data_IF_115249606206
#
_entry.id   IF_115249606206
#
_cell.length_a   1.000
_cell.length_b   1.000
_cell.length_c   1.000
_cell.angle_alpha   90.00
_cell.angle_beta   90.00
_cell.angle_gamma   90.00
#
_symmetry.space_group_name_H-M   'P 1'
#
loop_
_entity.id
_entity.type
_entity.pdbx_description
1 polymer ?
#
# COMPACT_ATOMS: atom_id res chain seq x y z
N UNK A 1 -33.56 -11.16 3.95
CA UNK A 1 -33.37 -10.25 4.84
C UNK A 1 -32.12 -11.05 5.66
N UNK A 2 -31.58 -10.28 5.46
CA UNK A 2 -30.51 -10.87 6.95
C UNK A 2 -31.27 -10.54 8.45
N UNK A 3 -30.80 -11.75 9.02
CA UNK A 3 -31.59 -12.05 10.28
C UNK A 3 -29.72 -11.64 11.12
N UNK A 4 -30.35 -10.62 12.31
CA UNK A 4 -29.65 -10.40 13.41
C UNK A 4 -29.09 -11.61 14.51
N UNK A 5 -28.85 -12.43 14.04
CA UNK A 5 -28.57 -13.95 14.53
C UNK A 5 -27.00 -14.11 14.10
N UNK A 6 -26.54 -13.48 13.44
CA UNK A 6 -24.82 -13.70 12.59
C UNK A 6 -23.85 -12.87 13.44
N UNK A 7 -24.49 -12.48 14.24
CA UNK A 7 -23.02 -11.63 15.23
C UNK A 7 -21.77 -12.45 15.56
N UNK A 8 -21.23 -13.28 14.83
CA UNK A 8 -20.24 -14.68 15.26
C UNK A 8 -19.09 -13.60 16.25
N UNK A 9 -18.71 -14.46 16.93
CA UNK A 9 -17.70 -13.55 17.85
C UNK A 9 -16.33 -13.08 17.58
N UNK A 10 -15.79 -13.60 15.89
CA UNK A 10 -14.76 -12.48 15.05
C UNK A 10 -15.40 -11.67 14.58
N UNK A 11 -16.37 -11.04 14.13
CA UNK A 11 -17.15 -9.77 14.49
C UNK A 11 -17.14 -9.03 14.89
N UNK A 12 -17.20 -9.06 16.30
CA UNK A 12 -17.38 -8.57 17.64
C UNK A 12 -15.81 -8.12 17.74
N UNK A 13 -14.74 -9.17 17.42
CA UNK A 13 -13.73 -8.73 17.51
C UNK A 13 -12.80 -7.79 16.44
N UNK A 14 -13.60 -7.96 15.43
CA UNK A 14 -13.14 -6.84 14.26
C UNK A 14 -14.02 -5.27 14.38
N UNK A 15 -14.93 -5.06 14.93
CA UNK A 15 -15.56 -3.95 15.74
C UNK A 15 -14.75 -3.29 16.58
N UNK A 16 -13.27 -2.94 16.31
CA UNK A 16 -12.13 -1.88 16.35
C UNK A 16 -12.21 -0.79 15.72
N UNK A 17 -12.49 -0.07 16.12
CA UNK A 17 -12.32 1.35 15.12
C UNK A 17 -11.12 1.67 14.38
N UNK A 18 -10.37 0.58 14.81
CA UNK A 18 -8.22 0.74 14.24
C UNK A 18 -8.55 -0.35 13.13
N UNK A 19 -9.77 -1.22 12.61
CA UNK A 19 -10.03 -1.88 11.51
C UNK A 19 -10.10 -1.62 11.03
N UNK A 20 -10.72 -0.15 10.54
CA UNK A 20 -11.31 0.44 9.62
C UNK A 20 -10.32 0.79 8.66
N UNK A 21 -8.93 1.07 8.93
CA UNK A 21 -7.98 1.73 7.70
C UNK A 21 -7.19 0.69 7.34
N UNK A 22 -7.71 -0.80 7.34
CA UNK A 22 -6.99 -2.02 6.95
C UNK A 22 -7.10 -1.98 5.28
N UNK A 23 -5.92 -1.99 4.62
CA UNK A 23 -5.82 -2.22 3.32
C UNK A 23 -6.40 -3.16 2.37
N UNK A 24 -7.73 -2.78 1.58
CA UNK A 24 -8.68 -4.01 1.05
C UNK A 24 -7.47 -4.94 0.56
N UNK A 25 -7.46 -6.08 0.50
CA UNK A 25 -6.49 -7.07 -0.11
C UNK A 25 -7.37 -8.03 -1.06
N UNK A 26 -7.11 -8.53 -1.95
CA UNK A 26 -7.21 -9.43 -3.04
C UNK A 26 -6.49 -10.56 -3.01
N UNK A 27 -6.84 -11.79 -2.03
CA UNK A 27 -5.94 -12.88 -1.86
C UNK A 27 -4.97 -12.27 -1.08
N UNK A 28 -3.37 -12.08 -1.21
CA UNK A 28 -2.27 -11.91 -0.76
C UNK A 28 -1.80 -10.75 -1.48
N UNK A 29 -2.65 -9.96 -2.25
CA UNK A 29 -1.79 -8.58 -3.11
C UNK A 29 -2.94 -7.67 -2.80
N UNK A 30 -2.60 -6.36 -2.64
CA UNK A 30 -3.49 -5.18 -2.86
C UNK A 30 -4.39 -5.42 -3.47
N UNK A 31 -5.64 -5.17 -3.24
CA UNK A 31 -7.20 -4.99 -4.19
C UNK A 31 -7.17 -4.33 -5.77
N UNK A 32 -5.77 -3.45 -5.48
CA UNK A 32 -5.73 -2.25 -6.91
C UNK A 32 -4.87 -3.01 -8.10
N UNK A 33 -3.67 -4.34 -7.67
CA UNK A 33 -3.10 -4.97 -8.10
C UNK A 33 -4.31 -5.95 -9.10
N UNK A 34 -5.04 -5.90 -8.78
CA UNK A 34 -6.16 -6.60 -9.73
C UNK A 34 -6.78 -6.01 -10.76
N UNK A 35 -7.37 -4.88 -11.02
CA UNK A 35 -6.91 -4.02 -11.79
C UNK A 35 -6.72 -4.26 -13.04
N UNK A 36 -5.60 -4.13 -13.59
CA UNK A 36 -4.99 -5.46 -15.54
C UNK A 36 -5.54 -6.40 -15.65
N UNK A 37 -5.78 -7.29 -14.53
CA UNK A 37 -6.42 -8.34 -14.95
C UNK A 37 -8.00 -8.52 -15.46
N UNK A 38 -8.64 -7.34 -15.03
CA UNK A 38 -9.54 -7.36 -15.65
C UNK A 38 -9.75 -7.07 -17.35
N UNK A 39 -8.96 -6.03 -17.41
CA UNK A 39 -8.37 -5.28 -18.27
C UNK A 39 -7.84 -6.54 -19.41
N UNK A 40 -7.34 -7.88 -19.37
CA UNK A 40 -6.65 -8.95 -19.39
C UNK A 40 -7.66 -9.98 -19.81
N UNK A 41 -8.97 -10.06 -19.10
CA UNK A 41 -10.20 -10.46 -19.13
C UNK A 41 -10.95 -10.26 -20.41
N UNK A 42 -11.27 -9.34 -21.02
CA UNK A 42 -11.58 -8.50 -21.49
C UNK A 42 -11.12 -8.55 -23.09
N UNK A 43 -9.63 -8.13 -22.88
CA UNK A 43 -8.93 -8.03 -23.89
C UNK A 43 -7.42 -9.00 -24.00
N UNK A 44 -7.11 -10.04 -24.52
CA UNK A 44 -6.57 -10.79 -24.37
C UNK A 44 -5.45 -10.43 -25.71
N UNK A 45 -4.25 -9.90 -24.95
CA UNK A 45 -3.56 -9.52 -25.93
C UNK A 45 -1.89 -9.52 -25.45
N UNK A 46 -1.13 -10.26 -26.21
CA UNK A 46 0.38 -10.91 -25.71
C UNK A 46 0.24 -8.94 -25.00
N UNK A 47 0.75 -8.27 -25.68
CA UNK A 47 0.64 -6.65 -24.81
C UNK A 47 0.03 -6.78 -23.45
N UNK A 48 -1.21 -7.04 -23.71
CA UNK A 48 -1.86 -6.81 -22.12
C UNK A 48 -1.30 -7.71 -21.01
N UNK A 49 -0.98 -8.96 -21.65
CA UNK A 49 -0.59 -9.79 -20.94
C UNK A 49 1.04 -9.40 -20.19
N UNK A 50 1.93 -8.91 -21.00
CA UNK A 50 3.27 -8.33 -20.46
C UNK A 50 2.86 -7.19 -19.55
N UNK A 51 1.93 -5.90 -19.98
CA UNK A 51 1.34 -5.13 -18.97
C UNK A 51 1.05 -5.98 -17.54
N UNK A 52 0.04 -6.70 -17.79
CA UNK A 52 -0.76 -7.25 -16.98
C UNK A 52 0.37 -8.06 -15.39
N UNK A 53 1.44 -8.66 -16.17
CA UNK A 53 2.72 -9.31 -15.60
C UNK A 53 3.82 -7.85 -15.00
N UNK A 54 3.64 -7.24 -15.76
CA UNK A 54 4.89 -5.92 -15.03
C UNK A 54 4.52 -5.32 -14.03
N UNK A 55 2.96 -5.01 -13.76
CA UNK A 55 1.93 -4.10 -13.00
C UNK A 55 2.14 -5.50 -11.33
N UNK A 56 1.94 -6.54 -12.12
CA UNK A 56 1.21 -7.53 -10.86
C UNK A 56 3.10 -7.46 -10.11
N UNK A 57 4.47 -7.46 -10.84
CA UNK A 57 5.67 -7.79 -9.93
C UNK A 57 5.95 -6.69 -9.35
N UNK A 58 5.46 -5.06 -10.05
CA UNK A 58 5.61 -4.34 -9.30
C UNK A 58 5.10 -3.77 -7.74
N UNK A 59 3.51 -4.42 -8.06
CA UNK A 59 2.65 -4.31 -6.38
C UNK A 59 3.35 -5.40 -5.82
N UNK A 60 3.93 -6.54 -6.45
CA UNK A 60 4.70 -7.58 -5.39
C UNK A 60 5.62 -6.92 -4.62
N UNK A 61 6.79 -6.63 -5.37
CA UNK A 61 7.77 -5.67 -4.95
C UNK A 61 7.40 -4.58 -3.95
N UNK A 62 6.46 -4.11 -4.17
CA UNK A 62 5.92 -2.65 -2.59
C UNK A 62 5.60 -3.05 -1.73
N UNK A 63 4.46 -4.54 -2.22
CA UNK A 63 4.57 -5.56 -0.71
C UNK A 63 5.76 -6.41 0.01
N UNK A 64 6.28 -6.91 -0.75
CA UNK A 64 7.89 -7.07 -0.03
C UNK A 64 8.62 -5.72 0.74
N UNK A 65 8.17 -4.69 0.53
CA UNK A 65 9.17 -3.84 0.98
C UNK A 65 8.02 -3.53 2.68
N UNK A 66 6.74 -3.39 2.17
CA UNK A 66 5.42 -3.54 3.35
C UNK A 66 4.80 -1.97 3.04
N UNK A 67 4.73 -1.39 1.77
CA UNK A 67 4.24 -0.89 1.47
C UNK A 67 2.63 -0.68 0.77
N UNK A 68 1.81 0.35 1.83
CA UNK A 68 0.47 0.64 0.87
C UNK A 68 0.67 1.05 -0.29
N UNK A 69 0.02 1.00 -1.80
CA UNK A 69 -0.32 1.78 -2.41
C UNK A 69 -0.34 3.17 -2.54
N UNK A 70 -0.74 4.28 -1.46
CA UNK A 70 -0.53 5.23 -1.39
C UNK A 70 0.55 5.68 -0.42
N UNK A 71 1.29 5.02 0.57
CA UNK A 71 2.30 5.14 1.31
C UNK A 71 3.63 5.00 0.22
N UNK A 72 3.41 3.93 -1.03
CA UNK A 72 4.65 4.13 -2.28
C UNK A 72 4.55 5.03 -2.96
N UNK A 73 3.69 5.61 -3.12
CA UNK A 73 3.43 6.98 -3.90
C UNK A 73 4.16 8.27 -3.18
N UNK A 74 3.91 8.14 -1.75
CA UNK A 74 4.48 8.80 -0.65
C UNK A 74 5.76 9.13 -1.05
N UNK A 75 6.67 7.77 -0.99
CA UNK A 75 8.11 7.30 -0.67
C UNK A 75 8.89 7.52 -2.46
N UNK A 76 8.17 7.61 -3.47
CA UNK A 76 8.38 8.16 -4.94
C UNK A 76 8.54 8.99 -5.00
N UNK A 77 7.53 9.97 -3.82
CA UNK A 77 7.54 11.81 -4.27
C UNK A 77 8.42 12.03 -3.56
N UNK A 78 9.05 11.25 -2.30
CA UNK A 78 10.29 11.70 -1.54
C UNK A 78 11.60 11.64 -2.09
N UNK A 79 11.72 10.58 -2.95
CA UNK A 79 12.52 9.62 -3.79
C UNK A 79 13.05 10.80 -4.71
N UNK A 80 11.75 10.99 -5.57
CA UNK A 80 11.91 12.21 -6.66
C UNK A 80 12.74 13.49 -6.32
N UNK A 81 11.80 14.03 -5.16
CA UNK A 81 12.25 15.38 -4.26
C UNK A 81 13.17 15.54 -3.69
N UNK A 82 14.67 14.32 -3.62
CA UNK A 82 15.93 14.10 -2.81
C UNK A 82 15.37 14.60 -1.70
N UNK A 83 16.95 15.01 -0.69
CA UNK A 83 16.89 15.44 0.58
C UNK A 83 17.03 16.92 0.72
N UNK A 84 16.86 18.00 -0.36
CA UNK A 84 16.65 19.66 0.20
C UNK A 84 15.10 19.43 0.86
N UNK A 85 15.39 19.73 2.25
CA UNK A 85 14.34 19.89 3.15
C UNK A 85 14.04 21.23 3.36
N UNK A 86 13.72 22.46 2.89
CA UNK A 86 14.02 23.55 3.02
C UNK A 86 13.72 24.47 4.31
N UNK A 87 12.55 23.76 4.88
CA UNK A 87 11.86 24.10 6.41
C UNK A 87 12.53 23.30 7.41
N UNK A 88 13.17 22.59 7.11
CA UNK A 88 14.42 22.01 8.44
C UNK A 88 15.03 23.07 9.02
N UNK A 89 15.24 23.37 9.88
CA UNK A 89 15.77 24.50 10.20
C UNK A 89 17.20 23.93 10.56
N UNK A 90 18.24 24.60 10.14
CA UNK A 90 19.81 24.78 10.54
C UNK A 90 19.96 24.65 11.52
N UNK A 91 19.90 23.81 12.38
CA UNK A 91 20.05 23.20 13.76
C UNK A 91 20.54 21.67 13.79
N UNK A 92 20.13 20.88 12.25
CA UNK A 92 20.58 19.40 12.68
C UNK A 92 22.32 19.35 12.26
N UNK A 93 23.14 20.25 12.13
CA UNK A 93 24.57 20.39 12.11
C UNK A 93 25.55 20.24 13.12
N UNK A 94 24.57 20.65 14.39
CA UNK A 94 25.25 20.13 15.98
C UNK A 94 25.01 18.33 15.92
N UNK A 95 26.31 17.67 16.05
CA UNK A 95 26.11 16.40 16.37
C UNK A 95 25.28 16.43 18.33
N UNK A 96 24.56 16.29 18.29
CA UNK A 96 24.20 15.89 19.44
C UNK A 96 25.13 14.67 20.42
N UNK A 97 26.11 15.23 20.82
CA UNK A 97 26.97 14.75 21.59
C UNK A 97 26.50 15.00 23.02
N UNK A 98 25.45 13.79 23.40
CA UNK A 98 25.35 13.27 24.83
C UNK A 98 26.83 13.31 25.72
N UNK A 99 26.86 13.76 26.61
CA UNK A 99 27.95 13.90 27.30
C UNK A 99 26.74 13.45 28.57
N UNK A 100 26.75 11.83 28.73
CA UNK A 100 26.68 11.41 29.79
C UNK A 100 27.32 10.12 30.03
#
# INVERSE_FOLDING_TARGET
>A
MASAADDTAVEKENWHWRNTMRPVRFFNLDARAAFPFFVLLVYLRPISLIITLLITVFFYILERYGLTFPASLRAIRLWLGGDFRPGHYRYAFRTLKDFG
#
